data_IF_155543145039
#
_entry.id   IF_155543145039
#
_cell.length_a   1.000
_cell.length_b   1.000
_cell.length_c   1.000
_cell.angle_alpha   90.00
_cell.angle_beta   90.00
_cell.angle_gamma   90.00
#
_symmetry.space_group_name_H-M   'P 1'
#
loop_
_entity.id
_entity.type
_entity.pdbx_description
1 polymer ?
2 polymer ?
3 non-polymer ?
4 non-polymer ?
5 non-polymer ?
6 water ?
#
# COMPACT_ATOMS: atom_id res chain seq x y z
N UNK A 1 -9.71 21.28 -2.11
CA UNK A 1 -10.20 21.12 -3.50
C UNK A 1 -10.47 19.62 -3.77
N UNK A 2 -9.85 19.03 -4.77
CA UNK A 2 -10.06 17.59 -4.99
C UNK A 2 -9.04 16.77 -4.22
N UNK A 3 -9.52 15.76 -3.51
CA UNK A 3 -8.65 14.92 -2.70
C UNK A 3 -8.97 13.44 -2.86
N UNK A 4 -7.95 12.61 -2.68
CA UNK A 4 -8.11 11.14 -2.63
C UNK A 4 -7.33 10.68 -1.42
N UNK A 5 -7.99 9.92 -0.54
CA UNK A 5 -7.31 9.41 0.63
C UNK A 5 -7.07 7.93 0.38
N UNK A 6 -5.80 7.54 0.43
CA UNK A 6 -5.42 6.15 0.22
C UNK A 6 -4.74 5.64 1.49
N UNK A 7 -5.21 4.51 2.02
CA UNK A 7 -4.60 3.95 3.23
C UNK A 7 -3.93 2.62 2.85
N UNK A 8 -2.73 2.41 3.38
CA UNK A 8 -1.91 1.27 3.03
C UNK A 8 -1.76 0.35 4.22
N UNK A 9 -2.11 -0.93 4.04
CA UNK A 9 -2.09 -1.89 5.14
C UNK A 9 -1.47 -3.19 4.67
N UNK A 10 -1.11 -4.06 5.63
CA UNK A 10 -0.40 -5.29 5.30
C UNK A 10 0.60 -5.69 6.39
N UNK A 11 1.02 -6.94 6.36
CA UNK A 11 1.88 -7.51 7.40
C UNK A 11 3.13 -6.70 7.62
N UNK A 12 3.72 -6.87 8.78
CA UNK A 12 4.98 -6.23 9.09
C UNK A 12 6.03 -6.60 8.05
N UNK A 13 6.77 -5.59 7.63
CA UNK A 13 7.91 -5.72 6.77
C UNK A 13 7.61 -6.20 5.34
N UNK A 14 6.37 -6.09 4.86
CA UNK A 14 6.10 -6.41 3.45
C UNK A 14 6.55 -5.27 2.53
N UNK A 15 6.84 -4.09 3.09
CA UNK A 15 7.36 -3.00 2.28
C UNK A 15 6.42 -1.81 2.05
N UNK A 16 5.48 -1.58 2.95
CA UNK A 16 4.53 -0.47 2.79
C UNK A 16 5.21 0.90 2.77
N UNK A 17 6.07 1.11 3.76
CA UNK A 17 6.76 2.38 3.87
C UNK A 17 7.73 2.59 2.71
N UNK A 18 8.51 1.56 2.34
CA UNK A 18 9.37 1.71 1.17
C UNK A 18 8.58 2.07 -0.10
N UNK A 19 7.47 1.37 -0.34
CA UNK A 19 6.55 1.65 -1.47
C UNK A 19 6.16 3.15 -1.49
N UNK A 20 5.72 3.65 -0.35
CA UNK A 20 5.27 5.04 -0.24
C UNK A 20 6.41 6.06 -0.40
N UNK A 21 7.54 5.80 0.27
CA UNK A 21 8.61 6.76 0.20
C UNK A 21 9.25 6.76 -1.19
N UNK A 22 9.34 5.58 -1.79
CA UNK A 22 9.95 5.46 -3.11
C UNK A 22 9.07 6.18 -4.11
N UNK A 23 7.77 5.95 -4.03
CA UNK A 23 6.83 6.62 -4.95
C UNK A 23 6.81 8.13 -4.75
N UNK A 24 6.68 8.58 -3.50
CA UNK A 24 6.48 10.00 -3.25
C UNK A 24 7.77 10.82 -3.33
N UNK A 25 8.93 10.20 -3.12
CA UNK A 25 10.16 10.99 -3.06
C UNK A 25 11.29 10.46 -3.93
N UNK A 26 11.07 9.30 -4.55
CA UNK A 26 12.09 8.60 -5.34
C UNK A 26 13.34 8.18 -4.57
N UNK A 27 13.24 8.11 -3.26
CA UNK A 27 14.34 7.62 -2.45
C UNK A 27 13.90 6.34 -1.80
N UNK A 28 14.87 5.48 -1.48
CA UNK A 28 14.62 4.22 -0.77
C UNK A 28 15.11 4.34 0.67
N UNK A 29 14.24 4.02 1.66
CA UNK A 29 14.64 4.18 3.05
C UNK A 29 15.90 3.35 3.38
N UNK A 30 16.86 3.95 4.05
CA UNK A 30 18.16 3.33 4.29
C UNK A 30 18.20 2.43 5.52
N UNK A 31 17.16 2.46 6.35
CA UNK A 31 17.08 1.56 7.50
C UNK A 31 15.63 1.23 7.74
N UNK A 32 15.38 0.04 8.28
CA UNK A 32 14.02 -0.41 8.60
C UNK A 32 13.61 0.16 9.94
N UNK A 33 12.60 1.02 9.91
CA UNK A 33 11.97 1.47 11.14
C UNK A 33 10.49 1.13 11.10
N UNK A 34 10.04 0.28 12.03
CA UNK A 34 8.62 -0.06 12.03
C UNK A 34 7.77 1.18 12.19
N UNK A 35 6.72 1.23 11.39
CA UNK A 35 5.80 2.34 11.41
C UNK A 35 4.77 2.16 12.50
N UNK A 36 4.37 3.27 13.10
CA UNK A 36 3.18 3.32 13.94
C UNK A 36 2.09 3.95 13.07
N UNK A 37 2.23 5.24 12.77
CA UNK A 37 1.44 5.93 11.73
C UNK A 37 2.26 6.98 11.06
N UNK A 38 2.05 7.16 9.77
CA UNK A 38 2.64 8.28 9.05
C UNK A 38 1.66 8.70 7.97
N UNK A 39 1.76 9.95 7.55
CA UNK A 39 0.78 10.55 6.68
C UNK A 39 1.57 11.38 5.68
N UNK A 40 1.48 11.05 4.39
CA UNK A 40 2.25 11.73 3.34
C UNK A 40 1.23 12.36 2.39
N UNK A 41 1.64 13.34 1.60
CA UNK A 41 0.74 13.86 0.58
C UNK A 41 1.52 14.39 -0.62
N UNK A 42 0.99 14.11 -1.80
CA UNK A 42 1.55 14.59 -3.05
C UNK A 42 0.40 15.11 -3.89
N UNK A 43 0.75 15.87 -4.92
CA UNK A 43 -0.20 16.32 -5.91
C UNK A 43 -0.01 15.46 -7.17
N UNK A 44 -1.11 15.04 -7.79
CA UNK A 44 -1.06 14.35 -9.09
C UNK A 44 -2.07 14.99 -10.01
N UNK A 45 -1.64 15.21 -11.26
CA UNK A 45 -2.47 15.73 -12.31
C UNK A 45 -3.22 14.60 -12.96
N UNK A 46 -4.53 14.77 -13.09
CA UNK A 46 -5.36 13.74 -13.67
C UNK A 46 -6.23 14.40 -14.74
N UNK A 47 -5.95 14.11 -16.00
CA UNK A 47 -6.62 14.83 -17.07
C UNK A 47 -6.40 16.31 -16.88
N UNK A 48 -5.23 16.65 -16.34
CA UNK A 48 -4.79 18.03 -16.31
C UNK A 48 -5.29 18.84 -15.13
N UNK A 49 -6.00 18.20 -14.19
CA UNK A 49 -6.39 18.92 -12.99
C UNK A 49 -5.73 18.28 -11.79
N UNK A 50 -5.36 19.11 -10.80
CA UNK A 50 -4.65 18.69 -9.59
C UNK A 50 -5.54 18.01 -8.55
N UNK A 51 -5.11 16.86 -8.06
CA UNK A 51 -5.72 16.22 -6.91
C UNK A 51 -4.65 16.11 -5.86
N UNK A 52 -5.05 16.22 -4.60
CA UNK A 52 -4.16 15.89 -3.49
C UNK A 52 -4.38 14.43 -3.19
N UNK A 53 -3.30 13.66 -3.31
CA UNK A 53 -3.32 12.28 -2.91
C UNK A 53 -2.71 12.15 -1.51
N UNK A 54 -3.57 11.84 -0.54
CA UNK A 54 -3.15 11.64 0.83
C UNK A 54 -2.88 10.17 1.04
N UNK A 55 -1.68 9.87 1.54
CA UNK A 55 -1.27 8.48 1.74
C UNK A 55 -1.03 8.23 3.22
N UNK A 56 -1.84 7.34 3.79
CA UNK A 56 -1.74 6.99 5.19
C UNK A 56 -1.00 5.67 5.31
N UNK A 57 0.12 5.74 6.02
CA UNK A 57 1.01 4.62 6.24
C UNK A 57 0.71 4.06 7.64
N UNK A 58 0.47 2.75 7.73
CA UNK A 58 0.04 2.13 8.97
C UNK A 58 0.98 1.00 9.42
N UNK A 59 0.80 0.61 10.69
CA UNK A 59 1.61 -0.41 11.31
C UNK A 59 1.16 -1.79 10.87
N UNK A 60 2.10 -2.63 10.45
CA UNK A 60 1.76 -4.02 10.24
C UNK A 60 1.68 -4.76 11.57
N UNK A 61 2.32 -4.21 12.60
CA UNK A 61 2.36 -4.84 13.91
C UNK A 61 0.99 -5.06 14.51
N UNK A 62 0.80 -6.26 15.02
CA UNK A 62 -0.47 -6.66 15.59
C UNK A 62 -0.85 -5.83 16.81
N UNK A 63 0.14 -5.32 17.54
CA UNK A 63 -0.15 -4.57 18.75
C UNK A 63 -0.87 -3.23 18.45
N UNK A 64 -0.90 -2.84 17.17
CA UNK A 64 -1.62 -1.62 16.76
C UNK A 64 -2.97 -1.92 16.12
N UNK A 65 -3.44 -3.15 16.30
CA UNK A 65 -4.70 -3.58 15.71
C UNK A 65 -5.91 -2.75 16.14
N UNK A 66 -5.95 -2.31 17.40
CA UNK A 66 -7.09 -1.50 17.85
C UNK A 66 -6.98 -0.03 17.46
N UNK A 67 -5.75 0.50 17.33
CA UNK A 67 -5.57 1.87 16.89
C UNK A 67 -5.68 2.07 15.37
N UNK A 68 -5.21 1.10 14.59
CA UNK A 68 -5.14 1.26 13.12
C UNK A 68 -6.42 1.76 12.46
N UNK A 69 -7.55 1.15 12.80
CA UNK A 69 -8.81 1.55 12.16
C UNK A 69 -9.28 2.96 12.49
N UNK A 70 -8.70 3.64 13.48
CA UNK A 70 -9.04 5.04 13.69
C UNK A 70 -8.59 5.87 12.50
N UNK A 71 -7.71 5.35 11.66
CA UNK A 71 -7.23 6.09 10.49
C UNK A 71 -8.09 5.85 9.26
N UNK A 72 -9.10 4.99 9.38
CA UNK A 72 -9.84 4.55 8.22
C UNK A 72 -11.00 5.45 7.76
N UNK A 73 -11.58 6.28 8.65
CA UNK A 73 -12.74 7.03 8.15
C UNK A 73 -12.40 7.92 6.95
N UNK A 74 -13.33 7.93 5.99
CA UNK A 74 -13.28 8.71 4.75
C UNK A 74 -12.14 8.30 3.81
N UNK A 75 -11.74 7.03 3.94
CA UNK A 75 -10.79 6.46 2.99
C UNK A 75 -11.48 6.26 1.64
N UNK A 76 -10.77 6.59 0.56
CA UNK A 76 -11.30 6.45 -0.78
C UNK A 76 -10.84 5.14 -1.45
N UNK A 77 -9.66 4.65 -1.09
CA UNK A 77 -9.14 3.40 -1.65
C UNK A 77 -8.08 2.81 -0.70
N UNK A 78 -8.09 1.49 -0.50
CA UNK A 78 -7.05 0.81 0.27
C UNK A 78 -6.07 0.07 -0.65
N UNK A 79 -4.79 0.04 -0.26
CA UNK A 79 -3.80 -0.87 -0.80
C UNK A 79 -3.56 -1.95 0.28
N UNK A 80 -3.92 -3.19 -0.05
CA UNK A 80 -3.67 -4.31 0.82
C UNK A 80 -2.42 -5.00 0.22
N UNK A 81 -1.32 -4.91 0.96
CA UNK A 81 0.00 -5.32 0.49
C UNK A 81 0.45 -6.66 1.11
N UNK A 82 1.07 -7.48 0.26
CA UNK A 82 1.79 -8.65 0.73
C UNK A 82 3.06 -8.73 -0.10
N UNK A 83 4.10 -9.27 0.48
CA UNK A 83 5.32 -9.53 -0.31
C UNK A 83 5.18 -10.82 -1.09
N UNK A 84 5.55 -10.77 -2.37
CA UNK A 84 5.47 -11.97 -3.20
C UNK A 84 6.48 -13.02 -2.77
N UNK A 85 7.41 -12.67 -1.89
CA UNK A 85 8.33 -13.67 -1.34
C UNK A 85 8.08 -14.01 0.12
N UNK A 86 6.89 -13.66 0.60
CA UNK A 86 6.46 -14.02 1.93
C UNK A 86 5.08 -14.69 1.91
N UNK A 87 5.05 -16.01 1.80
CA UNK A 87 3.75 -16.69 1.79
C UNK A 87 2.89 -16.37 3.01
N UNK A 88 3.45 -16.19 4.20
CA UNK A 88 2.62 -15.86 5.34
C UNK A 88 1.87 -14.55 5.12
N UNK A 89 2.53 -13.56 4.53
CA UNK A 89 1.88 -12.27 4.29
C UNK A 89 0.70 -12.39 3.32
N UNK A 90 0.83 -13.31 2.38
CA UNK A 90 -0.21 -13.53 1.38
C UNK A 90 -1.40 -14.19 2.09
N UNK A 91 -1.14 -15.23 2.87
CA UNK A 91 -2.22 -15.84 3.64
C UNK A 91 -2.95 -14.79 4.51
N UNK A 92 -2.22 -13.82 5.07
CA UNK A 92 -2.85 -12.86 5.96
C UNK A 92 -3.70 -11.81 5.26
N UNK A 93 -3.58 -11.71 3.94
CA UNK A 93 -4.46 -10.86 3.15
C UNK A 93 -5.90 -11.36 3.36
N UNK A 94 -6.05 -12.66 3.28
CA UNK A 94 -7.35 -13.31 3.43
C UNK A 94 -7.76 -13.44 4.91
N UNK A 95 -6.80 -13.77 5.78
CA UNK A 95 -7.12 -14.07 7.16
C UNK A 95 -7.22 -12.84 8.06
N UNK A 96 -6.66 -11.72 7.60
CA UNK A 96 -6.58 -10.54 8.43
C UNK A 96 -6.95 -9.21 7.76
N UNK A 97 -6.25 -8.87 6.70
CA UNK A 97 -6.34 -7.51 6.19
C UNK A 97 -7.66 -7.22 5.47
N UNK A 98 -8.09 -8.06 4.54
CA UNK A 98 -9.33 -7.76 3.84
C UNK A 98 -10.54 -7.82 4.81
N UNK A 99 -10.59 -8.83 5.70
CA UNK A 99 -11.65 -8.75 6.72
C UNK A 99 -11.62 -7.44 7.52
N UNK A 100 -10.43 -6.97 7.88
CA UNK A 100 -10.36 -5.77 8.73
C UNK A 100 -10.90 -4.54 7.96
N UNK A 101 -10.40 -4.31 6.76
CA UNK A 101 -10.75 -3.05 6.08
C UNK A 101 -12.19 -3.09 5.62
N UNK A 102 -12.66 -4.28 5.24
CA UNK A 102 -14.03 -4.35 4.78
C UNK A 102 -15.03 -4.30 5.94
N UNK A 103 -14.63 -4.66 7.15
CA UNK A 103 -15.52 -4.52 8.31
C UNK A 103 -15.76 -3.04 8.56
N UNK A 104 -14.70 -2.26 8.51
CA UNK A 104 -14.79 -0.86 8.83
C UNK A 104 -15.29 0.00 7.68
N UNK A 105 -14.98 -0.42 6.47
CA UNK A 105 -15.22 0.37 5.27
C UNK A 105 -15.78 -0.55 4.18
N UNK A 106 -17.02 -0.99 4.36
CA UNK A 106 -17.64 -2.00 3.48
C UNK A 106 -17.78 -1.55 2.04
N UNK A 107 -17.86 -0.25 1.80
CA UNK A 107 -18.12 0.23 0.44
C UNK A 107 -16.87 0.73 -0.27
N UNK A 108 -15.72 0.58 0.36
CA UNK A 108 -14.52 1.22 -0.13
C UNK A 108 -13.70 0.23 -0.98
N UNK A 109 -13.30 0.64 -2.17
CA UNK A 109 -12.53 -0.29 -2.98
C UNK A 109 -11.13 -0.55 -2.45
N UNK A 110 -10.57 -1.70 -2.80
CA UNK A 110 -9.19 -1.99 -2.42
C UNK A 110 -8.50 -2.71 -3.56
N UNK A 111 -7.18 -2.49 -3.66
CA UNK A 111 -6.34 -3.22 -4.59
C UNK A 111 -5.50 -4.17 -3.75
N UNK A 112 -5.26 -5.36 -4.29
CA UNK A 112 -4.26 -6.27 -3.74
C UNK A 112 -2.91 -5.93 -4.38
N UNK A 113 -1.90 -5.69 -3.55
CA UNK A 113 -0.61 -5.23 -4.04
C UNK A 113 0.50 -6.19 -3.64
N UNK A 114 1.10 -6.82 -4.64
CA UNK A 114 2.27 -7.67 -4.40
C UNK A 114 3.52 -6.80 -4.43
N UNK A 115 4.35 -6.91 -3.39
CA UNK A 115 5.51 -6.06 -3.26
C UNK A 115 6.80 -6.88 -3.34
N UNK A 116 7.93 -6.17 -3.43
CA UNK A 116 9.25 -6.82 -3.42
C UNK A 116 9.49 -7.78 -4.59
N UNK A 117 8.92 -7.48 -5.75
CA UNK A 117 9.00 -8.42 -6.90
C UNK A 117 10.42 -8.61 -7.42
N UNK A 118 11.32 -7.69 -7.06
CA UNK A 118 12.71 -7.81 -7.49
C UNK A 118 13.34 -9.02 -6.84
N UNK A 119 12.73 -9.50 -5.75
CA UNK A 119 13.30 -10.67 -5.08
C UNK A 119 12.78 -12.02 -5.61
N UNK A 120 11.78 -11.95 -6.48
CA UNK A 120 11.20 -13.18 -7.01
C UNK A 120 12.19 -14.04 -7.78
N UNK A 121 13.14 -13.42 -8.46
CA UNK A 121 14.19 -14.14 -9.15
C UNK A 121 15.54 -13.87 -8.49
N UNK A 122 15.53 -13.61 -7.18
CA UNK A 122 16.76 -13.43 -6.42
C UNK A 122 17.19 -14.76 -5.82
N UNK A 123 18.33 -15.33 -6.27
CA UNK A 123 18.75 -16.63 -5.76
C UNK A 123 18.79 -16.75 -4.24
N UNK A 124 19.36 -15.79 -3.53
CA UNK A 124 19.42 -15.86 -2.07
C UNK A 124 18.04 -15.95 -1.43
N UNK A 125 17.08 -15.17 -1.93
CA UNK A 125 15.72 -15.21 -1.39
C UNK A 125 15.04 -16.59 -1.63
N UNK A 126 15.17 -17.09 -2.86
CA UNK A 126 14.60 -18.40 -3.20
C UNK A 126 15.24 -19.48 -2.34
N UNK A 127 16.55 -19.40 -2.16
CA UNK A 127 17.25 -20.34 -1.30
C UNK A 127 16.66 -20.30 0.11
N UNK A 128 16.47 -19.09 0.63
CA UNK A 128 15.92 -18.91 1.96
C UNK A 128 14.52 -19.51 2.05
N UNK A 129 13.65 -19.22 1.09
CA UNK A 129 12.33 -19.82 1.07
C UNK A 129 12.40 -21.34 1.00
N UNK A 130 13.32 -21.85 0.19
CA UNK A 130 13.37 -23.27 -0.05
C UNK A 130 13.78 -24.03 1.22
N UNK A 131 14.45 -23.35 2.16
CA UNK A 131 14.79 -23.96 3.46
C UNK A 131 13.56 -24.54 4.14
N UNK A 132 12.48 -23.80 4.03
CA UNK A 132 11.24 -24.20 4.65
C UNK A 132 10.25 -24.69 3.63
N UNK A 133 10.75 -25.14 2.48
CA UNK A 133 9.90 -25.68 1.44
C UNK A 133 8.80 -24.68 1.03
N UNK A 134 9.13 -23.40 1.05
CA UNK A 134 8.19 -22.39 0.57
C UNK A 134 8.56 -21.96 -0.83
N UNK A 135 7.65 -21.19 -1.43
CA UNK A 135 7.83 -20.74 -2.81
C UNK A 135 7.21 -19.35 -2.89
N UNK A 136 7.71 -18.52 -3.81
CA UNK A 136 7.06 -17.22 -4.02
C UNK A 136 5.63 -17.34 -4.57
N UNK A 137 4.86 -16.28 -4.38
CA UNK A 137 3.50 -16.23 -4.87
C UNK A 137 3.57 -15.84 -6.34
N UNK A 138 2.87 -16.58 -7.17
CA UNK A 138 2.81 -16.29 -8.60
C UNK A 138 1.69 -15.28 -8.89
N UNK A 139 1.81 -14.54 -10.00
CA UNK A 139 0.72 -13.65 -10.41
C UNK A 139 -0.63 -14.36 -10.56
N UNK A 140 -0.60 -15.58 -11.08
CA UNK A 140 -1.84 -16.32 -11.31
C UNK A 140 -2.53 -16.59 -9.96
N UNK A 141 -1.75 -16.96 -8.96
CA UNK A 141 -2.30 -17.23 -7.65
C UNK A 141 -2.86 -15.96 -7.03
N UNK A 142 -2.12 -14.87 -7.16
CA UNK A 142 -2.59 -13.60 -6.64
C UNK A 142 -3.86 -13.13 -7.36
N UNK A 143 -3.93 -13.25 -8.68
CA UNK A 143 -5.11 -12.80 -9.39
C UNK A 143 -6.34 -13.59 -8.91
N UNK A 144 -6.13 -14.87 -8.62
CA UNK A 144 -7.24 -15.69 -8.19
C UNK A 144 -7.78 -15.18 -6.86
N UNK A 145 -6.90 -14.91 -5.91
CA UNK A 145 -7.33 -14.39 -4.61
C UNK A 145 -7.98 -13.01 -4.77
N UNK A 146 -7.41 -12.19 -5.65
CA UNK A 146 -7.98 -10.86 -5.88
C UNK A 146 -9.45 -11.00 -6.35
N UNK A 147 -9.69 -11.91 -7.28
CA UNK A 147 -11.07 -12.16 -7.73
C UNK A 147 -11.95 -12.69 -6.59
N UNK A 148 -11.43 -13.66 -5.83
CA UNK A 148 -12.22 -14.26 -4.74
C UNK A 148 -12.57 -13.26 -3.62
N UNK A 149 -11.66 -12.33 -3.33
CA UNK A 149 -11.87 -11.38 -2.25
C UNK A 149 -12.55 -10.09 -2.73
N UNK A 150 -12.78 -10.03 -4.04
CA UNK A 150 -13.39 -8.87 -4.68
C UNK A 150 -12.53 -7.62 -4.59
N UNK A 151 -11.23 -7.79 -4.79
CA UNK A 151 -10.35 -6.66 -4.97
C UNK A 151 -10.71 -6.04 -6.29
N UNK A 152 -10.43 -4.76 -6.46
CA UNK A 152 -10.60 -4.13 -7.76
C UNK A 152 -9.66 -4.76 -8.77
N UNK A 153 -8.41 -4.95 -8.35
CA UNK A 153 -7.32 -5.29 -9.28
C UNK A 153 -6.15 -5.80 -8.44
N UNK A 154 -5.35 -6.72 -9.00
CA UNK A 154 -4.06 -7.10 -8.41
C UNK A 154 -3.00 -6.38 -9.22
N UNK A 155 -2.09 -5.71 -8.52
CA UNK A 155 -0.98 -5.03 -9.15
C UNK A 155 0.26 -5.43 -8.37
N UNK A 156 1.42 -5.41 -9.03
CA UNK A 156 2.64 -5.65 -8.25
C UNK A 156 3.79 -4.68 -8.59
N UNK A 157 4.77 -4.59 -7.69
CA UNK A 157 5.82 -3.62 -7.85
C UNK A 157 7.05 -3.99 -7.06
N UNK A 158 8.11 -3.23 -7.34
CA UNK A 158 9.32 -3.20 -6.49
C UNK A 158 9.56 -1.76 -6.10
N UNK A 159 9.53 -1.45 -4.81
CA UNK A 159 9.89 -0.13 -4.35
C UNK A 159 11.36 0.15 -4.62
N UNK A 160 12.17 -0.89 -4.60
CA UNK A 160 13.62 -0.74 -4.73
C UNK A 160 13.99 -0.31 -6.17
N UNK A 161 13.49 -1.05 -7.16
CA UNK A 161 13.86 -0.77 -8.56
C UNK A 161 12.86 0.18 -9.20
N UNK A 162 11.74 0.38 -8.49
CA UNK A 162 10.59 1.15 -8.97
C UNK A 162 9.83 0.53 -10.13
N UNK A 163 10.15 -0.69 -10.48
CA UNK A 163 9.37 -1.38 -11.49
C UNK A 163 7.91 -1.53 -11.05
N UNK A 164 6.97 -1.12 -11.89
CA UNK A 164 5.55 -1.26 -11.57
C UNK A 164 4.99 -0.27 -10.55
N UNK A 165 5.86 0.57 -9.98
CA UNK A 165 5.50 1.34 -8.78
C UNK A 165 4.51 2.46 -9.10
N UNK A 166 4.80 3.22 -10.15
CA UNK A 166 3.87 4.26 -10.54
C UNK A 166 2.52 3.63 -10.94
N UNK A 167 2.56 2.50 -11.62
CA UNK A 167 1.35 1.83 -12.10
C UNK A 167 0.45 1.45 -10.92
N UNK A 168 1.05 1.03 -9.80
CA UNK A 168 0.27 0.71 -8.59
C UNK A 168 -0.59 1.90 -8.16
N UNK A 169 0.02 3.07 -8.15
CA UNK A 169 -0.67 4.26 -7.68
C UNK A 169 -1.64 4.80 -8.73
N UNK A 170 -1.30 4.62 -10.00
CA UNK A 170 -2.19 4.99 -11.08
C UNK A 170 -3.49 4.20 -10.91
N UNK A 171 -3.36 2.92 -10.63
CA UNK A 171 -4.54 2.05 -10.51
C UNK A 171 -5.34 2.32 -9.23
N UNK A 172 -4.64 2.70 -8.16
CA UNK A 172 -5.28 3.08 -6.91
C UNK A 172 -6.11 4.34 -7.11
N UNK A 173 -5.52 5.30 -7.82
CA UNK A 173 -6.17 6.56 -8.11
C UNK A 173 -7.45 6.33 -8.94
N UNK A 174 -7.32 5.56 -10.00
CA UNK A 174 -8.45 5.27 -10.83
C UNK A 174 -9.54 4.53 -10.05
N UNK A 175 -9.14 3.62 -9.17
CA UNK A 175 -10.10 2.87 -8.37
C UNK A 175 -10.85 3.81 -7.44
N UNK A 176 -10.16 4.79 -6.89
CA UNK A 176 -10.77 5.74 -5.99
C UNK A 176 -11.78 6.59 -6.71
N UNK A 177 -11.52 6.84 -7.99
CA UNK A 177 -12.35 7.75 -8.77
C UNK A 177 -13.47 7.07 -9.58
N UNK A 178 -13.40 5.75 -9.76
CA UNK A 178 -14.44 5.03 -10.52
C UNK A 178 -15.80 5.16 -9.87
N UNK B 4 -6.10 10.02 -24.34
CA UNK B 4 -5.22 10.26 -23.19
C UNK B 4 -5.92 10.63 -21.88
N UNK B 5 -7.20 10.31 -21.78
CA UNK B 5 -8.03 10.82 -20.68
C UNK B 5 -7.75 10.27 -19.28
N UNK B 6 -7.22 9.05 -19.17
CA UNK B 6 -6.91 8.50 -17.85
C UNK B 6 -5.42 8.53 -17.53
N UNK B 7 -4.71 9.49 -18.13
CA UNK B 7 -3.30 9.64 -17.80
C UNK B 7 -3.08 10.46 -16.51
N UNK B 8 -2.21 9.94 -15.68
CA UNK B 8 -1.95 10.51 -14.39
C UNK B 8 -0.48 10.91 -14.36
N UNK B 9 -0.19 12.10 -13.87
CA UNK B 9 1.20 12.56 -13.84
C UNK B 9 2.00 11.85 -12.77
N UNK B 10 3.32 12.03 -12.81
CA UNK B 10 4.17 11.64 -11.68
C UNK B 10 3.72 12.48 -10.51
N UNK B 11 3.92 11.98 -9.29
CA UNK B 11 3.51 12.78 -8.14
C UNK B 11 4.43 13.97 -7.93
N UNK B 12 3.87 15.02 -7.37
CA UNK B 12 4.58 16.26 -7.15
C UNK B 12 4.61 16.44 -5.65
N UNK B 13 5.81 16.62 -5.06
CA UNK B 13 6.00 16.64 -3.60
C UNK B 13 5.33 17.78 -2.83
N UNK B 14 5.22 17.60 -1.51
CA UNK B 14 4.93 18.69 -0.59
C UNK B 14 3.51 19.24 -0.60
N UNK B 15 2.52 18.45 -0.99
CA UNK B 15 1.12 18.88 -0.87
C UNK B 15 0.71 18.94 0.61
N UNK B 16 -0.38 19.65 0.89
CA UNK B 16 -0.95 19.72 2.24
C UNK B 16 -1.52 18.38 2.66
N UNK B 17 -0.96 17.78 3.72
CA UNK B 17 -1.43 16.45 4.10
C UNK B 17 -2.90 16.48 4.49
N UNK B 18 -3.61 15.40 4.22
CA UNK B 18 -5.02 15.34 4.59
C UNK B 18 -5.17 15.27 6.10
N UNK B 19 -6.35 15.65 6.60
CA UNK B 19 -6.52 15.71 8.05
C UNK B 19 -6.34 14.34 8.64
N UNK B 20 -5.73 14.32 9.82
CA UNK B 20 -5.57 13.12 10.61
C UNK B 20 -6.48 13.20 11.82
N UNK B 21 -7.07 12.07 12.23
CA UNK B 21 -7.86 12.14 13.47
C UNK B 21 -6.98 12.63 14.61
N UNK B 22 -7.42 13.65 15.36
CA UNK B 22 -6.52 14.32 16.31
C UNK B 22 -5.88 13.36 17.31
N UNK B 23 -6.59 12.30 17.68
CA UNK B 23 -6.05 11.37 18.66
C UNK B 23 -4.85 10.60 18.12
N UNK B 24 -4.70 10.53 16.81
CA UNK B 24 -3.55 9.82 16.25
C UNK B 24 -2.36 10.76 16.08
N UNK B 25 -2.59 12.07 16.23
CA UNK B 25 -1.53 13.03 16.00
C UNK B 25 -0.23 12.64 16.69
N UNK B 26 -0.26 12.33 17.98
CA UNK B 26 0.98 12.01 18.70
C UNK B 26 1.67 10.73 18.22
N UNK B 27 0.95 9.87 17.50
CA UNK B 27 1.51 8.61 17.02
C UNK B 27 2.16 8.76 15.64
N UNK B 28 2.17 9.97 15.13
CA UNK B 28 2.66 10.26 13.80
C UNK B 28 4.18 10.46 13.83
N UNK B 29 4.81 10.53 12.67
CA UNK B 29 6.23 10.83 12.61
C UNK B 29 7.04 9.64 13.09
N UNK B 30 8.36 9.74 13.00
CA UNK B 30 9.02 10.92 12.45
C UNK B 30 9.05 10.90 10.91
N UNK B 31 8.72 9.76 10.31
CA UNK B 31 8.85 9.57 8.86
C UNK B 31 8.09 10.60 8.02
N UNK B 32 7.05 11.18 8.62
CA UNK B 32 6.30 12.28 8.01
C UNK B 32 7.11 13.59 8.06
X LIG C 1 5.94 -1.96 9.13
X LIG C 1 4.62 -2.63 9.09
X LIG C 1 6.02 -0.47 9.10
X LIG C 1 6.64 -2.50 10.36
X LIG C 1 6.82 -2.50 7.85
X LIG C 1 6.69 -2.06 6.28
X LIG C 1 6.64 -0.58 6.10
X LIG C 1 5.72 -2.89 5.54
X LIG C 1 8.09 -2.41 5.62
X LIG C 1 9.24 -1.51 5.10
X LIG C 1 8.74 -0.70 3.95
X LIG C 1 9.88 -0.70 6.16
X LIG C 1 10.36 -2.45 4.48
X LIG C 1 10.70 -3.60 5.24
X LIG C 1 12.00 -4.19 4.76
X LIG C 1 11.87 -4.69 3.41
X LIG C 1 13.18 -3.26 4.75
X LIG C 1 14.35 -4.00 5.15
X LIG C 1 13.30 -2.86 3.29
X LIG C 1 14.62 -2.67 2.86
X LIG C 1 12.79 -4.07 2.55
X LIG C 1 12.12 -3.77 1.28
X LIG C 1 10.99 -3.00 1.13
X LIG C 1 10.58 -2.90 -0.11
X LIG C 1 11.50 -3.65 -0.82
X LIG C 1 11.58 -3.91 -2.21
X LIG C 1 10.81 -3.50 -3.09
X LIG C 1 12.65 -4.72 -2.55
X LIG C 1 13.57 -5.21 -1.65
X LIG C 1 14.56 -5.98 -2.14
X LIG C 1 13.50 -4.98 -0.33
X LIG C 1 12.44 -4.20 0.02
X LIG C 1 9.99 -4.27 5.15
X LIG C 1 10.78 -3.35 6.18
X LIG C 1 12.22 -4.95 5.34
X LIG C 1 13.03 -2.48 5.32
X LIG C 1 12.75 -2.07 3.09
X LIG C 1 14.84 -1.72 2.91
X LIG C 1 13.54 -4.69 2.38
X LIG C 1 10.52 -2.57 1.88
X LIG D 1 6.26 0.81 7.63
X LIG E 1 -12.81 12.53 1.29
X LIG F 1 11.34 -14.01 3.74
X LIG F 1 11.25 -13.34 2.52
X LIG F 1 12.23 -12.12 2.60
X LIG F 1 13.52 -12.64 2.36
X LIG G 1 -5.40 -20.47 4.58
X LIG G 1 -4.64 -21.49 3.97
X LIG G 1 -3.46 -20.86 3.12
X LIG G 1 -3.91 -20.40 1.82
X LIG G 1 -3.08 -19.34 1.25
X LIG G 1 -3.82 -17.92 1.19
X LIG G 1 -4.91 -17.82 0.24
X LIG G 1 -4.68 -18.48 -1.05
X LIG G 1 -6.03 -18.82 -1.82
X LIG G 1 -6.90 -19.73 -1.09
X LIG G 1 -8.23 -19.84 -1.63
X LIG G 1 -8.99 -18.47 -1.62
X LIG G 1 -10.22 -18.61 -0.94
X LIG H 1 9.34 10.36 -10.61
X LIG H 1 9.10 11.74 -10.42
X LIG H 1 8.15 11.77 -9.19
X LIG H 1 8.44 12.92 -8.43
X LIG H 1 8.23 12.73 -7.04
X LIG H 1 9.27 13.60 -6.28
X LIG H 1 10.51 13.36 -6.90
X LIG H 1 11.45 14.34 -6.58
X LIG H 1 12.58 14.26 -7.64
X LIG H 1 13.22 13.04 -7.36
#
# INVERSE_FOLDING_TARGET
MQTIKCVVVGDVAVGKTCLLISYTTNKFPSEYVPTVFDNYAVTVMIGGEPYTLGLFDTAGQEDYDRLRPLSYPQTDVFLVCFSVVSPSSFENVKEKWVPEITHHCPKTPFLLVGTQIDLRDDPSTIEKLAKNKQKPITPETAEKLARDLKAVKYVECSALTQKGLKNVFDEAILAALE
ASKSNLVISDPIPGAKPLPVPPELAPFVGRMS
GNP PG O1G O2G O3G N3B PB O1B O2B O3A PA O1A O2A O5' C5' C4' O4' C3' O3' C2' O2' C1' N9 C8 N7 C5 C6 O6 N1 C2 N2 N3 C4 H5'2 H5'1 H4' H3' H2' HO2' H1' H8
MG MG
MG MG
PE4 O1 C1 C2 O2
PE4 O1 C1 C2 O2 C3 C4 O3 C5 C6 O4 C7 C8 O5
PE4 O2 C3 C4 O3 C5 C6 O4 C7 C8 O5
#
